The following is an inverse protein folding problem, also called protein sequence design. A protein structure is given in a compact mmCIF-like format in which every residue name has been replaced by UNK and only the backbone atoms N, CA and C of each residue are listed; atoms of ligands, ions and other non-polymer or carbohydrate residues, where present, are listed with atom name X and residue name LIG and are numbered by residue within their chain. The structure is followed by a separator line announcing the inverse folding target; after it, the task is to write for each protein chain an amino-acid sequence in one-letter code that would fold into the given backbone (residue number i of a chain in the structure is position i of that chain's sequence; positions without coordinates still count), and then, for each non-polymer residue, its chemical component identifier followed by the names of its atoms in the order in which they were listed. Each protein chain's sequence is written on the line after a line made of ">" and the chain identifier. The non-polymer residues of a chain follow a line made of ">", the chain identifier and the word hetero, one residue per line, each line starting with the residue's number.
data_IF_748204654221
#
_entry.id   IF_748204654221
#
_cell.length_a   1.000
_cell.length_b   1.000
_cell.length_c   1.000
_cell.angle_alpha   90.00
_cell.angle_beta   90.00
_cell.angle_gamma   90.00
#
_symmetry.space_group_name_H-M   'P 1'
#
loop_
_entity.id
_entity.type
_entity.pdbx_description
1 polymer ?
#
# COMPACT_ATOMS: atom_id res chain seq x y z
N UNK A 1 10.12 7.79 -23.89
CA UNK A 1 8.89 7.54 -23.19
C UNK A 1 9.41 7.02 -21.90
N UNK A 2 9.53 7.60 -20.71
CA UNK A 2 9.67 7.66 -19.59
C UNK A 2 8.54 7.35 -18.83
N UNK A 3 8.12 5.53 -18.43
CA UNK A 3 6.71 5.34 -17.61
C UNK A 3 7.63 5.43 -16.60
N UNK A 4 6.79 5.62 -15.13
CA UNK A 4 5.64 5.65 -13.87
C UNK A 4 7.49 5.86 -13.33
N UNK A 5 7.81 6.60 -12.64
CA UNK A 5 8.52 7.03 -11.31
C UNK A 5 7.09 7.26 -10.12
N UNK A 6 6.21 6.46 -10.10
CA UNK A 6 4.89 6.48 -9.66
C UNK A 6 4.62 7.81 -9.38
N UNK A 7 4.44 8.83 -10.30
CA UNK A 7 3.91 10.30 -10.80
C UNK A 7 2.41 10.37 -10.54
N UNK A 8 1.34 9.30 -10.37
CA UNK A 8 0.18 8.93 -10.68
C UNK A 8 -0.69 9.42 -11.84
N UNK A 9 -1.79 9.62 -11.95
CA UNK A 9 -2.64 9.65 -13.45
C UNK A 9 -3.54 10.47 -13.41
N UNK A 10 -3.78 11.24 -14.43
CA UNK A 10 -5.24 12.05 -14.56
C UNK A 10 -5.92 11.77 -15.82
N UNK A 11 -7.40 11.11 -15.56
CA UNK A 11 -7.83 10.61 -16.96
C UNK A 11 -9.22 10.50 -16.77
N UNK A 12 -9.44 8.89 -17.32
CA UNK A 12 -10.60 8.33 -16.76
C UNK A 12 -10.88 7.99 -15.06
N UNK A 13 -9.63 7.83 -14.69
CA UNK A 13 -10.09 8.15 -12.66
C UNK A 13 -8.73 8.80 -12.40
N UNK A 14 -9.02 9.09 -11.32
CA UNK A 14 -7.70 10.01 -10.48
C UNK A 14 -6.70 9.13 -9.85
N UNK A 15 -5.76 8.94 -9.98
CA UNK A 15 -4.97 7.98 -9.67
C UNK A 15 -3.68 8.44 -8.54
N UNK A 16 -3.53 8.93 -7.29
CA UNK A 16 -3.05 9.45 -6.58
C UNK A 16 -1.39 8.97 -6.99
N UNK A 17 -0.56 10.17 -7.18
CA UNK A 17 1.04 9.62 -7.19
C UNK A 17 1.89 9.49 -5.73
N UNK A 18 2.44 8.17 -6.11
CA UNK A 18 3.30 7.19 -4.76
C UNK A 18 4.29 8.22 -4.47
N UNK A 19 5.21 8.86 -5.49
CA UNK A 19 6.29 10.03 -5.18
C UNK A 19 6.02 11.33 -5.36
N UNK A 20 6.98 11.37 -4.09
CA UNK A 20 7.26 12.87 -3.80
C UNK A 20 5.74 13.47 -3.09
N UNK A 21 5.10 12.10 -2.46
CA UNK A 21 3.97 12.23 -1.62
C UNK A 21 4.22 12.25 -0.29
N UNK A 22 3.75 13.18 0.83
CA UNK A 22 4.11 13.04 2.21
C UNK A 22 3.49 12.34 2.96
N UNK A 23 2.25 11.71 2.67
CA UNK A 23 1.56 10.61 3.02
C UNK A 23 2.23 8.64 3.11
N UNK A 24 3.04 8.64 2.00
CA UNK A 24 4.28 7.77 1.75
C UNK A 24 5.17 8.05 2.93
N UNK A 25 5.39 8.72 3.50
CA UNK A 25 6.17 9.17 4.79
C UNK A 25 6.13 8.14 6.08
N UNK A 26 4.90 8.00 5.74
CA UNK A 26 3.90 7.12 7.23
C UNK A 26 3.84 5.90 6.41
N UNK A 27 4.62 4.72 6.79
CA UNK A 27 4.50 3.30 6.52
C UNK A 27 3.30 2.64 6.92
N UNK A 28 2.56 3.00 7.82
CA UNK A 28 1.48 2.41 8.76
C UNK A 28 0.15 2.77 7.47
N UNK A 29 0.35 4.18 7.03
CA UNK A 29 -0.73 4.69 5.70
C UNK A 29 -0.73 3.71 4.49
N UNK A 30 0.40 3.39 4.09
CA UNK A 30 0.55 2.46 2.75
C UNK A 30 -0.07 0.73 3.04
N UNK A 31 0.69 0.40 4.12
CA UNK A 31 0.06 -0.83 4.84
C UNK A 31 -1.12 -0.84 4.95
N UNK A 32 -2.20 -0.05 5.70
CA UNK A 32 -3.08 0.53 5.40
C UNK A 32 -4.39 0.22 4.71
N UNK A 33 -3.28 1.34 3.29
CA UNK A 33 -3.95 1.24 2.23
C UNK A 33 -4.11 -0.21 1.08
N UNK A 34 -2.89 -0.75 1.47
CA UNK A 34 -2.87 -2.20 0.48
C UNK A 34 -3.89 -3.18 1.19
N UNK A 35 -3.56 -3.49 2.52
CA UNK A 35 -4.99 -4.44 3.14
C UNK A 35 -6.42 -4.14 3.36
N UNK A 36 -6.68 -2.69 3.24
CA UNK A 36 -8.14 -1.86 3.38
C UNK A 36 -8.66 -2.02 1.71
N UNK A 37 -7.63 -1.24 0.88
CA UNK A 37 -7.84 -0.69 -0.24
C UNK A 37 -8.60 0.18 0.09
N UNK A 38 -8.83 1.19 -0.80
CA UNK A 38 -8.82 2.90 -1.04
C UNK A 38 -10.23 3.48 -2.08
N UNK A 39 -10.93 3.58 -2.00
CA UNK A 39 -11.84 3.82 -3.14
C UNK A 39 -11.71 2.73 -4.18
N UNK A 40 -11.79 3.15 -5.28
CA UNK A 40 -11.97 2.34 -6.31
C UNK A 40 -10.34 1.64 -6.46
N UNK A 41 -9.55 1.37 -5.22
CA UNK A 41 -8.22 0.46 -5.19
C UNK A 41 -9.01 -0.50 -4.53
N UNK A 42 -8.76 -1.84 -5.36
CA UNK A 42 -9.34 -2.82 -4.11
C UNK A 42 -8.67 -3.52 -3.56
N UNK A 43 -8.77 -4.41 -2.46
CA UNK A 43 -7.59 -4.84 -1.22
C UNK A 43 -6.89 -5.68 -1.62
N UNK A 44 -5.72 -5.85 -1.04
CA UNK A 44 -4.81 -6.74 -1.47
C UNK A 44 -4.72 -7.71 -0.11
N UNK A 45 -5.47 -8.01 0.82
CA UNK A 45 -5.53 -8.16 2.19
C UNK A 45 -5.32 -10.33 1.56
N UNK A 46 -5.82 -10.70 0.92
CA UNK A 46 -6.24 -12.13 0.51
C UNK A 46 -5.29 -12.52 -0.60
N UNK A 47 -4.19 -11.58 -1.11
CA UNK A 47 -3.65 -12.12 -2.34
C UNK A 47 -2.25 -11.69 -2.01
N UNK A 48 -1.87 -11.38 -0.97
CA UNK A 48 -0.50 -11.16 -0.53
C UNK A 48 -0.28 -11.07 0.75
N UNK A 49 0.98 -11.99 1.37
CA UNK A 49 1.11 -12.11 2.55
C UNK A 49 1.71 -11.15 3.31
N UNK A 50 2.21 -11.23 4.38
CA UNK A 50 2.85 -10.15 5.20
C UNK A 50 4.18 -9.50 4.68
N UNK A 51 4.95 -10.37 4.25
CA UNK A 51 6.24 -10.37 3.47
C UNK A 51 6.38 -9.50 2.15
N UNK A 52 5.17 -9.99 2.07
CA UNK A 52 4.97 -8.99 0.31
C UNK A 52 4.09 -7.71 0.48
N UNK A 53 3.28 -7.79 1.51
CA UNK A 53 3.07 -6.43 1.50
C UNK A 53 3.94 -5.65 1.94
N UNK A 54 5.19 -6.26 3.15
CA UNK A 54 5.92 -5.57 3.69
C UNK A 54 7.33 -4.68 2.76
N UNK A 55 7.35 -5.82 1.65
CA UNK A 55 8.37 -5.34 0.47
C UNK A 55 7.80 -4.17 -0.37
N UNK A 56 6.48 -4.00 -0.75
CA UNK A 56 5.99 -3.44 -1.95
C UNK A 56 5.75 -2.08 -0.90
N UNK A 57 5.56 -2.21 0.31
CA UNK A 57 5.55 -1.18 1.46
C UNK A 57 7.15 -0.49 1.41
N UNK A 58 7.72 -1.18 1.90
CA UNK A 58 9.09 -1.23 1.74
C UNK A 58 9.53 -0.14 0.22
N UNK A 59 9.17 -0.95 -0.52
CA UNK A 59 9.67 0.03 -1.91
C UNK A 59 9.02 1.63 -2.19
N UNK A 60 7.81 1.42 -1.86
CA UNK A 60 7.24 2.59 -1.78
C UNK A 60 7.49 4.08 -1.43
N UNK A 61 7.73 3.07 0.32
CA UNK A 61 8.50 4.66 1.55
C UNK A 61 9.71 4.71 1.00
N UNK A 62 10.68 3.64 1.03
CA UNK A 62 12.06 4.07 0.85
C UNK A 62 12.77 3.86 -0.38
N UNK A 63 12.56 3.13 -1.47
CA UNK A 63 13.14 3.13 -2.71
C UNK A 63 12.83 4.36 -3.70
N UNK A 64 11.13 4.69 -3.72
CA UNK A 64 10.50 5.57 -4.13
C UNK A 64 10.81 6.66 -3.98
N UNK A 65 10.81 7.09 -2.39
CA UNK A 65 10.30 8.05 -1.76
C UNK A 65 11.65 8.75 -0.94
N UNK A 66 12.51 7.76 -0.48
CA UNK A 66 14.00 8.34 0.07
C UNK A 66 13.62 7.98 1.18
N UNK A 67 12.58 7.77 2.08
CA UNK A 67 12.58 7.54 3.70
C UNK A 67 13.23 6.29 4.45
N UNK A 68 13.81 6.79 5.50
CA UNK A 68 14.94 6.20 6.03
C UNK A 68 14.23 4.79 6.87
N UNK A 69 12.96 4.93 7.55
CA UNK A 69 12.39 3.96 8.49
C UNK A 69 12.07 2.31 7.65
N UNK A 70 12.69 1.60 8.26
CA UNK A 70 12.51 0.15 7.73
C UNK A 70 11.33 -0.36 7.99
N UNK A 71 10.93 -0.93 6.71
CA UNK A 71 9.28 -1.52 7.45
C UNK A 71 9.57 -3.23 7.20
N UNK A 72 8.77 -3.70 8.36
CA UNK A 72 8.86 -4.90 8.74
C UNK A 72 7.64 -5.78 8.83
N UNK A 73 7.85 -7.08 8.08
CA UNK A 73 6.56 -8.00 8.51
C UNK A 73 5.72 -7.61 9.70
N UNK A 74 6.16 -7.48 10.81
CA UNK A 74 5.57 -7.08 12.39
C UNK A 74 4.79 -5.72 12.22
N UNK A 75 5.03 -4.84 11.30
CA UNK A 75 4.57 -3.73 11.22
C UNK A 75 2.72 -4.35 9.94
N UNK A 76 3.27 -4.97 9.41
CA UNK A 76 1.69 -5.42 8.80
C UNK A 76 0.84 -6.37 9.31
N UNK A 77 1.51 -7.22 10.12
CA UNK A 77 0.87 -8.24 11.20
C UNK A 77 -0.33 -7.15 12.23
N UNK A 78 0.43 -5.98 12.82
CA UNK A 78 -0.02 -5.28 13.45
C UNK A 78 -1.34 -4.63 13.01
N UNK A 79 -1.79 -4.36 11.53
CA UNK A 79 -2.64 -3.80 10.88
C UNK A 79 -3.86 -4.80 10.19
N UNK A 80 -2.86 -6.21 10.07
CA UNK A 80 -3.90 -7.36 9.46
C UNK A 80 -4.84 -7.78 10.01
N UNK A 81 -5.80 -7.61 9.50
CA UNK A 81 -7.61 -8.55 10.08
C UNK A 81 -7.12 -9.44 10.07
N UNK A 82 -8.15 -10.78 10.60
CA UNK A 82 -8.43 -12.43 9.88
C UNK A 82 -9.09 -12.65 8.87
N UNK A 83 -10.26 -11.59 8.93
CA UNK A 83 -11.09 -11.36 7.23
C UNK A 83 -11.19 -10.20 6.81
N UNK A 84 -10.53 -10.67 5.45
CA UNK A 84 -10.28 -9.48 4.23
C UNK A 84 -11.60 -8.42 4.35
N UNK A 85 -11.54 -7.19 3.65
CA UNK A 85 -12.70 -5.81 4.13
C UNK A 85 -13.87 -6.38 2.76
N UNK A 86 -14.89 -7.52 2.71
CA UNK A 86 -16.04 -7.07 2.00
C UNK A 86 -16.17 -8.56 1.93
N UNK A 87 -15.23 -9.25 2.34
CA UNK A 87 -15.98 -11.23 2.71
C UNK A 87 -16.66 -10.80 4.06
N UNK A 88 -17.51 -11.54 4.10
CA UNK A 88 -18.51 -11.63 5.62
C UNK A 88 -18.13 -12.27 6.02
N UNK A 89 -17.61 -12.08 7.56
CA UNK A 89 -16.85 -13.29 8.63
C UNK A 89 -17.91 -14.35 8.53
N UNK A 90 -19.23 -14.95 8.81
CA UNK A 90 -19.70 -15.83 8.25
C UNK A 90 -19.96 -16.36 7.04
N UNK A 91 -19.05 -16.02 5.94
CA UNK A 91 -19.20 -17.05 4.99
C UNK A 91 -17.99 -17.94 4.80
#
# INVERSE_FOLDING_TARGET
>A
MLYAKGDGAYGAGYYPPLANNSKMQLKYYIISVIINGLRGMPSFHSMMNDAQIGAVTQYVHSDLNNFTDTVTTANVAQLRHDFPPGSDPSE
#
